data_IF_786801434792
#
_entry.id   IF_786801434792
#
_cell.length_a   1.000
_cell.length_b   1.000
_cell.length_c   1.000
_cell.angle_alpha   90.00
_cell.angle_beta   90.00
_cell.angle_gamma   90.00
#
_symmetry.space_group_name_H-M   'P 1'
#
loop_
_entity.id
_entity.type
_entity.pdbx_description
1 polymer ?
#
# COMPACT_ATOMS: atom_id res chain seq x y z
N UNK A 1 40.84 76.00 11.04
CA UNK A 1 41.54 75.28 9.53
C UNK A 1 41.62 73.81 10.62
N UNK A 2 40.82 72.62 10.02
CA UNK A 2 41.06 71.82 10.27
C UNK A 2 40.73 70.50 9.10
N UNK A 3 41.74 69.97 8.25
CA UNK A 3 42.34 69.17 7.13
C UNK A 3 41.51 67.72 6.94
N UNK A 4 41.22 67.39 5.92
CA UNK A 4 40.49 66.07 5.57
C UNK A 4 41.53 64.88 5.93
N UNK A 5 41.03 63.51 6.27
CA UNK A 5 41.49 62.42 5.95
C UNK A 5 40.58 61.56 5.87
N UNK A 6 39.96 61.15 4.56
CA UNK A 6 38.59 60.10 3.86
C UNK A 6 39.43 58.54 3.59
N UNK A 7 39.37 57.65 4.27
CA UNK A 7 39.73 56.60 3.81
C UNK A 7 38.80 56.40 3.35
N UNK A 8 38.31 56.06 2.48
CA UNK A 8 37.86 54.79 1.79
C UNK A 8 38.48 53.33 1.63
N UNK A 9 37.61 52.10 2.28
CA UNK A 9 38.15 51.57 2.43
C UNK A 9 37.48 50.31 1.04
N UNK A 10 37.57 49.73 -0.01
CA UNK A 10 36.90 49.07 -1.01
C UNK A 10 37.26 47.34 -0.51
N UNK A 11 35.93 47.12 -0.05
CA UNK A 11 35.94 45.37 0.34
C UNK A 11 35.03 45.17 -1.22
N UNK A 12 36.39 43.90 -1.61
CA UNK A 12 35.86 42.88 -2.70
C UNK A 12 35.27 41.89 -2.30
N UNK A 13 33.80 41.76 -2.13
CA UNK A 13 33.26 40.70 -1.59
C UNK A 13 33.55 39.54 -3.59
N UNK A 14 34.32 38.22 -2.94
CA UNK A 14 34.35 37.47 -3.99
C UNK A 14 33.23 36.50 -3.76
N UNK A 15 31.98 36.38 -4.59
CA UNK A 15 30.74 35.17 -4.90
C UNK A 15 31.81 33.80 -4.53
N UNK A 16 31.24 33.21 -3.25
CA UNK A 16 31.56 32.27 -3.11
C UNK A 16 30.37 31.21 -4.32
N UNK A 17 30.40 30.27 -5.43
CA UNK A 17 29.66 29.65 -5.72
C UNK A 17 29.49 27.80 -5.16
N UNK A 18 28.62 28.04 -4.39
CA UNK A 18 28.67 26.48 -3.73
C UNK A 18 27.44 26.03 -4.59
N UNK A 19 28.79 25.29 -5.53
CA UNK A 19 28.04 24.05 -6.48
C UNK A 19 27.07 22.95 -5.78
N UNK A 20 25.68 23.21 -5.53
CA UNK A 20 24.62 22.05 -5.26
C UNK A 20 24.94 20.68 -5.64
N UNK A 21 25.65 19.56 -5.18
CA UNK A 21 25.63 18.61 -6.11
C UNK A 21 24.82 18.10 -5.36
N UNK A 22 23.08 18.14 -6.50
CA UNK A 22 22.51 17.29 -6.29
C UNK A 22 22.38 15.81 -6.40
N UNK A 23 21.97 15.47 -5.74
CA UNK A 23 21.80 14.03 -5.17
C UNK A 23 20.68 13.45 -5.82
N UNK A 24 21.24 12.82 -7.36
CA UNK A 24 21.00 12.13 -8.56
C UNK A 24 19.89 10.82 -7.85
N UNK A 25 18.57 11.09 -8.04
CA UNK A 25 17.75 10.28 -7.30
C UNK A 25 18.42 8.64 -7.73
N UNK A 26 18.55 7.66 -7.74
CA UNK A 26 18.30 6.50 -7.87
C UNK A 26 17.26 5.67 -8.53
N UNK A 27 17.09 5.85 -9.57
CA UNK A 27 15.94 5.09 -9.97
C UNK A 27 16.38 3.82 -10.11
N UNK A 28 15.47 2.81 -9.59
CA UNK A 28 15.77 1.65 -9.19
C UNK A 28 14.56 0.78 -9.50
N UNK A 29 14.40 -0.46 -9.86
CA UNK A 29 13.15 -1.01 -9.80
C UNK A 29 13.04 -1.98 -8.45
N UNK A 30 11.78 -1.90 -7.61
CA UNK A 30 11.82 -3.37 -6.60
C UNK A 30 11.48 -4.53 -7.34
N UNK A 31 12.26 -5.64 -6.21
CA UNK A 31 11.96 -6.90 -7.01
C UNK A 31 10.92 -7.67 -7.09
N UNK A 32 10.44 -8.22 -7.77
CA UNK A 32 9.25 -9.24 -8.01
C UNK A 32 9.40 -10.09 -6.54
N UNK A 33 7.98 -10.49 -6.03
CA UNK A 33 7.80 -10.37 -5.29
C UNK A 33 7.66 -10.13 -3.72
N UNK A 34 8.33 -8.51 -3.72
CA UNK A 34 8.54 -7.96 -2.36
C UNK A 34 7.45 -7.62 -2.00
N UNK A 35 6.69 -7.41 -1.13
CA UNK A 35 5.32 -7.03 -0.77
C UNK A 35 5.50 -5.66 0.04
N UNK A 36 4.07 -4.71 0.07
CA UNK A 36 4.49 -3.66 0.64
C UNK A 36 3.35 -3.36 1.32
N UNK A 37 3.02 -3.41 2.88
CA UNK A 37 1.79 -3.37 3.44
C UNK A 37 1.92 -1.95 3.79
N UNK A 38 1.08 -1.63 3.50
CA UNK A 38 0.86 -0.06 3.07
C UNK A 38 -0.98 0.16 3.98
N UNK A 39 -1.23 1.75 4.09
CA UNK A 39 -2.42 2.47 5.10
C UNK A 39 -2.88 3.86 4.17
N UNK A 40 -3.96 4.07 3.72
CA UNK A 40 -4.05 5.27 2.70
C UNK A 40 -4.66 6.15 3.80
N UNK A 41 -4.28 6.94 3.07
CA UNK A 41 -3.81 8.66 4.24
C UNK A 41 -5.19 9.72 4.04
N UNK A 42 -5.95 9.28 2.84
CA UNK A 42 -6.29 9.96 2.67
C UNK A 42 -8.05 9.00 1.97
N UNK A 43 -9.36 9.25 2.28
CA UNK A 43 -10.07 8.65 2.11
C UNK A 43 -10.71 8.84 0.37
N UNK A 44 -10.88 7.63 -1.01
CA UNK A 44 -11.72 8.26 -1.78
C UNK A 44 -13.29 7.31 -2.18
N UNK A 45 -14.24 7.94 -2.51
CA UNK A 45 -15.68 7.85 -2.89
C UNK A 45 -15.98 7.85 -4.16
N UNK A 46 -16.06 6.75 -4.88
CA UNK A 46 -17.06 6.71 -6.09
C UNK A 46 -17.72 8.01 -6.19
N UNK A 47 -18.76 8.05 -5.62
CA UNK A 47 -19.59 9.48 -5.60
C UNK A 47 -18.56 11.24 -5.84
N UNK A 48 -17.64 11.10 -5.70
CA UNK A 48 -16.84 12.57 -5.49
C UNK A 48 -15.72 12.58 -6.14
N UNK A 49 -14.93 11.07 -6.12
CA UNK A 49 -13.42 11.19 -6.75
C UNK A 49 -13.74 11.39 -8.02
N UNK A 50 -12.55 11.88 -9.12
CA UNK A 50 -12.33 12.21 -10.37
C UNK A 50 -11.05 11.62 -11.10
N UNK A 51 -11.28 11.38 -12.18
CA UNK A 51 -10.17 10.76 -13.05
C UNK A 51 -8.59 12.03 -12.51
N UNK A 52 -7.73 11.43 -12.30
CA UNK A 52 -6.47 12.11 -11.62
C UNK A 52 -6.25 12.80 -10.91
N UNK A 53 -7.64 12.19 -9.58
CA UNK A 53 -7.48 12.72 -8.14
C UNK A 53 -6.65 11.51 -7.36
N UNK A 54 -5.39 12.16 -6.46
CA UNK A 54 -4.24 12.02 -6.48
C UNK A 54 -4.59 11.02 -5.11
N UNK A 55 -4.07 9.76 -4.97
CA UNK A 55 -3.81 8.79 -4.13
C UNK A 55 -2.78 8.53 -3.24
N UNK A 56 -3.01 8.65 -1.90
CA UNK A 56 -1.82 8.90 -0.86
C UNK A 56 -1.98 7.81 0.30
N UNK A 57 -0.69 6.96 0.07
CA UNK A 57 -0.38 5.92 1.13
C UNK A 57 0.24 6.28 1.62
N UNK A 58 0.92 5.33 2.51
CA UNK A 58 2.65 4.88 3.47
C UNK A 58 2.60 3.65 3.68
N UNK A 59 3.72 3.08 3.55
CA UNK A 59 3.77 1.29 4.45
C UNK A 59 3.82 1.92 5.52
N UNK A 60 3.25 0.41 6.70
CA UNK A 60 3.12 -0.06 7.90
C UNK A 60 4.16 -0.29 8.78
N UNK A 61 5.27 -0.67 7.73
CA UNK A 61 6.44 -1.62 8.29
C UNK A 61 7.43 -1.57 7.60
N UNK A 62 8.76 -1.63 7.61
CA UNK A 62 10.13 -1.61 7.04
C UNK A 62 9.98 -2.79 6.05
N UNK A 63 10.41 -2.79 4.82
CA UNK A 63 10.40 -3.57 3.47
C UNK A 63 11.96 -4.00 3.57
N UNK A 64 12.54 -5.29 3.37
CA UNK A 64 13.16 -5.62 2.71
C UNK A 64 13.61 -5.67 1.43
N UNK A 65 14.60 -4.83 0.90
CA UNK A 65 14.83 -4.95 -0.50
C UNK A 65 15.87 -5.57 -0.80
N UNK A 66 15.94 -6.66 -2.21
CA UNK A 66 16.80 -7.73 -2.63
C UNK A 66 18.32 -7.04 -2.82
N UNK A 67 18.66 -5.87 -2.98
CA UNK A 67 20.14 -5.18 -2.82
C UNK A 67 20.26 -5.31 -1.01
N UNK A 68 19.72 -6.10 -0.29
CA UNK A 68 19.86 -5.35 1.24
C UNK A 68 19.85 -4.54 2.15
N UNK A 69 19.16 -3.13 1.35
CA UNK A 69 18.63 -2.04 1.61
C UNK A 69 17.15 -2.08 2.32
N UNK A 70 16.65 -0.99 2.78
CA UNK A 70 15.31 -1.57 3.49
C UNK A 70 15.05 -0.31 3.36
N UNK A 71 13.91 -0.12 2.97
CA UNK A 71 12.39 0.69 2.85
C UNK A 71 11.65 0.74 4.47
N UNK A 72 12.13 1.94 4.63
CA UNK A 72 11.40 2.27 6.02
C UNK A 72 10.22 2.30 6.26
N UNK A 73 9.78 1.90 7.06
CA UNK A 73 7.97 1.95 7.14
C UNK A 73 7.50 4.30 7.64
N UNK A 74 6.56 3.89 6.75
CA UNK A 74 6.18 5.62 6.11
C UNK A 74 6.81 6.19 5.14
N UNK A 75 7.56 4.90 4.24
CA UNK A 75 7.27 5.02 2.63
C UNK A 75 6.72 5.94 2.00
N UNK A 76 6.31 6.67 1.45
CA UNK A 76 4.98 7.52 0.83
C UNK A 76 4.74 6.34 -0.64
N UNK A 77 3.26 5.70 -0.78
CA UNK A 77 3.29 5.44 -2.06
C UNK A 77 1.81 6.33 -2.39
N UNK A 78 2.30 6.82 -3.76
CA UNK A 78 1.30 7.78 -4.70
C UNK A 78 0.45 7.00 -5.38
N UNK A 79 -0.75 7.64 -6.30
CA UNK A 79 -0.92 7.12 -6.94
C UNK A 79 -2.32 7.77 -8.03
N UNK A 80 -3.43 7.78 -8.59
CA UNK A 80 -4.17 8.45 -8.94
C UNK A 80 -5.66 7.44 -9.13
N UNK A 81 -6.71 7.96 -9.35
CA UNK A 81 -8.13 7.36 -10.04
C UNK A 81 -8.05 7.79 -11.34
N UNK A 82 -8.26 6.62 -11.75
CA UNK A 82 -8.45 6.04 -13.61
C UNK A 82 -9.94 6.69 -13.50
N UNK A 83 -10.64 6.26 -12.86
CA UNK A 83 -12.28 6.53 -12.77
C UNK A 83 -12.90 6.15 -11.64
N UNK A 84 -13.74 6.70 -11.73
CA UNK A 84 -14.60 6.93 -10.70
C UNK A 84 -16.26 6.66 -11.32
N UNK A 85 -17.12 5.91 -10.86
CA UNK A 85 -18.61 6.20 -11.36
C UNK A 85 -19.31 6.26 -10.13
N UNK A 86 -20.26 7.03 -10.03
CA UNK A 86 -21.05 6.80 -9.03
C UNK A 86 -22.43 5.91 -8.84
N UNK A 87 -22.95 5.67 -8.21
CA UNK A 87 -24.30 4.53 -8.09
C UNK A 87 -25.52 5.29 -8.48
N UNK A 88 -26.37 5.14 -9.40
CA UNK A 88 -27.12 5.70 -10.31
C UNK A 88 -28.53 4.55 -10.24
N UNK A 89 -29.14 4.95 -9.28
CA UNK A 89 -30.83 4.16 -9.62
C UNK A 89 -31.68 5.35 -10.28
N UNK A 90 -31.77 4.62 -11.35
CA UNK A 90 -33.07 5.39 -12.06
C UNK A 90 -34.22 4.36 -11.88
N UNK A 91 -35.25 4.69 -11.64
CA UNK A 91 -36.50 4.67 -11.46
C UNK A 91 -37.49 4.04 -12.27
N UNK A 92 -37.08 5.01 -13.65
CA UNK A 92 -38.22 4.77 -14.46
C UNK A 92 -37.73 3.78 -16.33
N UNK A 93 -38.42 3.30 -16.54
CA UNK A 93 -39.93 2.77 -16.27
C UNK A 93 -39.64 1.45 -15.69
N UNK A 94 -38.36 0.83 -15.29
CA UNK A 94 -38.01 -0.19 -14.25
C UNK A 94 -36.51 0.12 -13.47
N UNK A 95 -36.42 -0.21 -12.46
CA UNK A 95 -35.47 -0.20 -11.35
C UNK A 95 -34.02 -0.51 -12.22
N UNK A 96 -33.81 0.33 -12.98
CA UNK A 96 -32.47 -0.30 -13.51
C UNK A 96 -31.17 0.26 -12.54
N UNK A 97 -30.21 -0.23 -11.85
CA UNK A 97 -29.44 -0.10 -10.82
C UNK A 97 -28.06 -0.19 -12.44
N UNK A 98 -27.61 0.95 -12.40
CA UNK A 98 -26.03 0.75 -13.15
C UNK A 98 -25.16 0.07 -12.25
N UNK A 99 -24.12 -0.21 -12.61
CA UNK A 99 -22.97 -0.87 -11.80
C UNK A 99 -22.24 0.55 -11.41
N UNK A 100 -21.57 0.59 -9.86
CA UNK A 100 -20.72 1.74 -9.53
C UNK A 100 -19.22 0.76 -9.54
N UNK A 101 -18.42 1.91 -9.89
CA UNK A 101 -17.44 1.82 -9.42
C UNK A 101 -15.92 2.33 -9.37
N UNK A 102 -14.78 2.25 -8.54
CA UNK A 102 -14.18 2.78 -8.46
C UNK A 102 -12.77 2.40 -8.89
N UNK A 103 -11.72 2.80 -9.50
CA UNK A 103 -10.50 2.47 -10.41
C UNK A 103 -9.63 3.17 -9.89
N UNK A 104 -8.47 2.88 -9.67
CA UNK A 104 -7.20 3.28 -8.69
C UNK A 104 -5.75 2.71 -9.50
N UNK A 105 -5.18 3.65 -9.79
CA UNK A 105 -3.88 3.09 -10.13
C UNK A 105 -2.85 3.55 -9.06
N UNK A 106 -2.14 2.82 -8.58
CA UNK A 106 -0.91 3.06 -7.59
C UNK A 106 0.77 3.19 -8.87
N UNK A 107 1.10 4.24 -8.44
CA UNK A 107 2.42 4.78 -9.32
C UNK A 107 3.67 4.96 -9.32
N UNK A 108 4.29 5.51 -8.04
CA UNK A 108 5.31 5.38 -6.89
C UNK A 108 5.19 4.87 -5.68
N UNK A 109 6.36 4.51 -5.49
CA UNK A 109 6.50 4.33 -4.12
C UNK A 109 8.02 5.27 -3.71
N UNK A 110 8.28 6.13 -2.66
CA UNK A 110 9.70 6.67 -2.28
C UNK A 110 9.61 7.27 -1.00
N UNK A 111 10.92 7.49 -0.51
CA UNK A 111 11.04 7.11 0.97
C UNK A 111 13.02 8.49 0.69
N UNK A 112 13.02 9.57 1.07
CA UNK A 112 14.16 10.55 1.25
C UNK A 112 14.79 10.49 0.13
N UNK A 113 15.30 9.79 -0.28
CA UNK A 113 16.45 9.69 -1.46
C UNK A 113 16.47 8.72 -2.53
N UNK A 114 14.97 7.69 -2.73
CA UNK A 114 14.91 6.99 -3.61
C UNK A 114 13.42 7.08 -3.96
N UNK A 115 13.10 6.87 -5.30
CA UNK A 115 11.83 6.81 -5.72
C UNK A 115 11.45 5.50 -6.57
N UNK A 116 11.05 4.80 -6.62
CA UNK A 116 10.84 3.48 -7.40
C UNK A 116 9.44 3.24 -8.12
N UNK A 117 8.86 2.99 -9.33
CA UNK A 117 8.19 2.90 -10.19
C UNK A 117 7.18 1.80 -9.60
N UNK A 118 5.92 1.40 -9.45
CA UNK A 118 5.73 0.59 -8.82
C UNK A 118 4.53 -0.30 -10.26
N UNK A 119 5.13 -1.77 -9.85
CA UNK A 119 4.30 -2.69 -10.63
C UNK A 119 3.94 -3.62 -10.24
N UNK A 120 2.79 -3.24 -9.50
CA UNK A 120 2.40 -4.44 -8.63
C UNK A 120 1.03 -4.68 -8.48
N UNK A 121 0.35 -5.59 -7.63
CA UNK A 121 -0.71 -6.17 -7.48
C UNK A 121 -1.46 -5.82 -6.11
N UNK A 122 -2.92 -5.68 -5.80
CA UNK A 122 -3.60 -5.46 -4.60
C UNK A 122 -3.56 -7.04 -4.38
N UNK A 123 -2.81 -7.79 -3.62
CA UNK A 123 -2.74 -9.14 -3.00
C UNK A 123 -4.56 -8.69 -2.07
N UNK A 124 -3.63 -7.98 -1.21
CA UNK A 124 -5.03 -8.30 0.07
C UNK A 124 -5.48 -6.60 -0.13
N UNK A 125 -6.96 -6.33 0.65
CA UNK A 125 -7.09 -5.05 1.29
C UNK A 125 -8.42 -4.86 2.23
N UNK A 126 -8.18 -4.11 3.60
CA UNK A 126 -9.44 -4.12 4.70
C UNK A 126 -9.57 -3.08 4.52
N UNK A 127 -10.93 -2.80 4.58
CA UNK A 127 -11.40 -1.69 5.72
C UNK A 127 -10.59 -0.99 7.02
N UNK A 128 -11.25 -0.03 7.20
CA UNK A 128 -10.91 0.74 8.73
C UNK A 128 -11.23 -0.49 9.90
N UNK A 129 -12.26 -1.13 9.80
CA UNK A 129 -12.90 -1.39 10.75
C UNK A 129 -11.80 -2.77 11.19
N UNK A 130 -12.12 -3.48 9.77
CA UNK A 130 -11.07 -4.67 9.81
C UNK A 130 -9.28 -4.48 10.48
N UNK A 131 -9.06 -3.67 9.51
CA UNK A 131 -8.07 -3.08 9.80
C UNK A 131 -7.48 -2.74 11.28
N UNK A 132 -8.60 -2.13 12.05
CA UNK A 132 -8.46 -1.84 13.80
C UNK A 132 -8.59 -2.92 13.98
N UNK A 133 -9.54 -3.71 14.49
CA UNK A 133 -9.87 -5.10 14.92
C UNK A 133 -8.52 -6.15 14.56
N UNK A 134 -7.91 -6.29 13.66
CA UNK A 134 -6.51 -6.77 13.04
C UNK A 134 -5.17 -5.97 14.31
N UNK A 135 -5.28 -5.13 14.72
CA UNK A 135 -4.32 -4.58 16.04
C UNK A 135 -5.26 -4.80 17.74
N UNK A 136 -5.85 -5.06 17.67
CA UNK A 136 -6.65 -5.27 19.02
C UNK A 136 -6.47 -6.70 19.22
N UNK A 137 -6.04 -6.75 20.87
CA UNK A 137 -6.20 -7.73 21.42
C UNK A 137 -7.08 -8.79 21.48
N UNK A 138 -6.93 -9.95 21.57
CA UNK A 138 -7.94 -10.85 20.96
C UNK A 138 -8.62 -10.57 22.43
N UNK A 139 -8.40 -10.37 24.01
CA UNK A 139 -9.27 -10.96 24.74
C UNK A 139 -9.12 -9.81 26.03
N UNK A 140 -9.93 -9.68 27.16
CA UNK A 140 -9.98 -8.74 28.28
C UNK A 140 -8.77 -9.03 28.91
N UNK A 141 -8.54 -9.93 29.25
CA UNK A 141 -7.21 -10.63 30.11
C UNK A 141 -6.36 -10.91 29.58
N UNK A 142 -6.15 -10.77 27.85
CA UNK A 142 -4.63 -11.20 27.64
C UNK A 142 -3.94 -9.92 27.88
N UNK A 143 -3.16 -10.67 28.80
CA UNK A 143 -1.52 -9.98 29.28
C UNK A 143 -0.52 -10.19 28.33
N UNK A 144 -0.83 -10.88 27.14
CA UNK A 144 0.41 -11.28 26.15
C UNK A 144 -0.03 -10.32 24.61
N UNK A 145 -1.60 -9.56 24.94
CA UNK A 145 -1.51 -8.73 23.26
C UNK A 145 -1.27 -9.39 22.51
N UNK A 146 -2.16 -10.49 22.36
CA UNK A 146 -2.52 -11.43 21.05
C UNK A 146 -3.23 -11.14 20.43
N UNK A 147 -3.05 -10.63 18.99
CA UNK A 147 -3.82 -10.21 17.91
C UNK A 147 -4.06 -11.09 16.95
N UNK A 148 -4.99 -11.30 16.12
CA UNK A 148 -5.72 -11.99 15.31
C UNK A 148 -5.31 -11.50 13.59
N UNK A 149 -4.34 -11.46 13.05
CA UNK A 149 -4.31 -10.50 11.28
C UNK A 149 -5.22 -10.88 10.41
N UNK A 150 -5.44 -10.13 10.05
CA UNK A 150 -6.17 -10.05 8.32
C UNK A 150 -5.88 -11.35 7.73
N UNK A 151 -7.20 -12.25 7.69
CA UNK A 151 -6.57 -13.33 7.01
C UNK A 151 -6.94 -14.43 7.92
N UNK A 152 -6.47 -14.03 9.39
CA UNK A 152 -6.82 -15.55 10.45
C UNK A 152 -5.36 -15.59 11.37
N UNK A 153 -4.43 -15.36 10.86
CA UNK A 153 -3.00 -15.60 11.35
C UNK A 153 -3.10 -14.70 12.72
N UNK A 154 -2.39 -15.74 13.68
CA UNK A 154 -2.36 -15.24 15.36
C UNK A 154 -0.49 -14.81 15.56
N UNK A 155 -0.97 -13.12 16.17
CA UNK A 155 0.41 -12.80 16.61
C UNK A 155 0.40 -12.71 18.10
N UNK A 156 1.29 -12.70 18.68
CA UNK A 156 1.55 -12.69 19.96
C UNK A 156 3.20 -11.70 20.09
N UNK A 157 2.60 -10.52 20.33
CA UNK A 157 3.90 -9.64 20.15
C UNK A 157 5.29 -10.06 21.23
N UNK A 158 5.03 -11.00 22.38
CA UNK A 158 5.68 -11.56 23.23
C UNK A 158 6.35 -12.87 22.35
N UNK A 159 6.13 -13.36 21.31
CA UNK A 159 6.50 -14.46 20.56
C UNK A 159 7.54 -13.91 19.68
N UNK A 160 8.30 -14.40 18.91
CA UNK A 160 8.83 -14.76 17.73
C UNK A 160 8.23 -15.08 16.64
N UNK A 161 7.43 -16.32 16.80
CA UNK A 161 6.57 -16.69 15.92
C UNK A 161 5.11 -16.44 15.78
N UNK A 162 4.35 -16.32 14.44
CA UNK A 162 3.36 -16.25 13.61
C UNK A 162 2.65 -17.32 13.61
N UNK A 163 1.11 -17.32 13.98
CA UNK A 163 0.72 -18.83 13.79
C UNK A 163 -0.28 -18.85 12.92
N UNK A 164 -0.77 -19.66 12.04
CA UNK A 164 -2.17 -20.12 11.51
C UNK A 164 -3.09 -20.44 12.54
N UNK A 165 -4.66 -20.64 11.97
CA UNK A 165 -5.49 -20.93 12.81
C UNK A 165 -5.39 -22.54 13.07
N UNK A 166 -4.69 -23.24 12.61
CA UNK A 166 -4.12 -24.99 12.93
C UNK A 166 -2.96 -25.13 13.68
N UNK A 167 -2.48 -24.17 14.20
CA UNK A 167 -1.32 -23.96 15.00
C UNK A 167 0.06 -24.07 13.99
N UNK A 168 -0.25 -23.59 12.55
CA UNK A 168 1.65 -23.98 12.42
C UNK A 168 1.88 -22.61 11.96
N UNK A 169 3.46 -22.93 12.66
CA UNK A 169 4.41 -21.37 11.97
C UNK A 169 4.12 -20.83 10.91
N UNK A 170 3.30 -19.90 10.65
CA UNK A 170 3.80 -19.39 9.15
C UNK A 170 4.40 -18.00 9.06
N UNK A 171 5.39 -17.53 9.65
CA UNK A 171 5.83 -16.25 10.00
C UNK A 171 6.34 -15.84 11.11
N UNK A 172 7.24 -15.39 11.23
CA UNK A 172 8.08 -14.28 11.85
C UNK A 172 7.73 -13.29 12.42
N UNK A 173 7.57 -13.01 13.37
CA UNK A 173 7.47 -11.11 14.42
C UNK A 173 9.07 -10.97 14.64
N UNK A 174 9.44 -9.64 14.08
CA UNK A 174 10.58 -9.51 14.17
C UNK A 174 10.59 -7.94 14.40
N UNK A 175 12.21 -7.65 14.59
CA UNK A 175 11.87 -6.20 14.79
C UNK A 175 12.32 -5.36 13.40
N UNK A 176 11.54 -4.43 13.33
CA UNK A 176 11.17 -4.31 12.22
C UNK A 176 9.20 -4.56 11.20
N UNK A 177 8.55 -5.48 11.79
CA UNK A 177 7.81 -5.80 11.57
C UNK A 177 7.34 -7.48 11.95
N UNK A 178 6.17 -7.62 10.60
CA UNK A 178 6.06 -9.29 10.56
C UNK A 178 6.48 -9.29 9.28
N UNK A 179 7.01 -10.76 9.16
CA UNK A 179 7.81 -11.49 8.13
C UNK A 179 7.00 -12.62 7.64
N UNK A 180 6.75 -13.13 6.39
CA UNK A 180 6.03 -14.28 6.08
C UNK A 180 6.13 -14.75 4.42
N UNK A 181 5.98 -16.36 4.62
CA UNK A 181 6.71 -16.83 2.88
C UNK A 181 4.81 -16.50 2.58
N UNK A 182 4.27 -15.97 1.59
CA UNK A 182 2.95 -16.02 1.04
C UNK A 182 2.66 -17.60 0.68
N UNK A 183 1.38 -17.64 1.41
CA UNK A 183 0.50 -18.73 1.35
C UNK A 183 -0.37 -18.59 0.40
N UNK A 184 -0.96 -19.30 -0.82
CA UNK A 184 -1.50 -19.50 -1.98
C UNK A 184 -3.31 -19.49 -1.04
N UNK A 185 -4.00 -18.70 -2.09
CA UNK A 185 -5.36 -18.76 -1.22
C UNK A 185 -6.02 -18.14 -2.88
N UNK A 186 -7.77 -18.44 -2.43
CA UNK A 186 -8.77 -18.40 -3.83
C UNK A 186 -9.72 -17.40 -2.88
N UNK A 187 -9.92 -17.05 -1.86
CA UNK A 187 -11.63 -17.11 -1.07
C UNK A 187 -12.21 -15.31 -1.49
N UNK A 188 -11.03 -14.51 -0.79
CA UNK A 188 -11.53 -12.94 -1.51
C UNK A 188 -11.28 -12.42 -2.01
N UNK A 189 -10.28 -12.98 -3.39
CA UNK A 189 -9.95 -12.22 -4.64
C UNK A 189 -10.57 -12.97 -6.00
N UNK A 190 -10.99 -12.06 -7.07
CA UNK A 190 -11.22 -12.52 -8.17
C UNK A 190 -10.21 -14.01 -9.16
N UNK A 191 -9.18 -13.71 -8.84
CA UNK A 191 -7.96 -14.94 -9.51
C UNK A 191 -7.49 -15.74 -8.59
N UNK A 192 -7.59 -15.83 -7.26
CA UNK A 192 -6.79 -15.56 -6.38
C UNK A 192 -5.22 -15.16 -6.07
N UNK A 193 -4.62 -15.49 -5.46
CA UNK A 193 -3.45 -14.90 -4.70
C UNK A 193 -2.46 -16.03 -4.74
N UNK A 194 -1.33 -16.03 -5.37
CA UNK A 194 -0.35 -17.29 -5.38
C UNK A 194 0.77 -17.32 -4.22
N UNK A 195 1.30 -18.27 -3.94
CA UNK A 195 2.35 -18.70 -3.00
C UNK A 195 3.08 -18.04 -3.05
N UNK A 196 4.30 -18.09 -2.08
CA UNK A 196 6.05 -17.78 -2.41
C UNK A 196 7.15 -18.34 -1.50
N UNK A 197 8.00 -18.83 -1.71
CA UNK A 197 9.58 -19.62 -0.90
C UNK A 197 10.13 -18.28 -0.28
N UNK A 198 9.71 -16.71 -1.17
CA UNK A 198 10.64 -15.56 -0.58
C UNK A 198 10.31 -14.79 0.96
N UNK A 199 10.07 -14.79 1.95
CA UNK A 199 10.31 -14.03 3.24
C UNK A 199 9.69 -12.42 3.07
N UNK A 200 8.60 -12.23 3.32
CA UNK A 200 8.34 -10.96 2.48
C UNK A 200 7.67 -10.28 3.80
N UNK A 201 7.54 -9.26 4.08
CA UNK A 201 6.84 -8.14 4.66
C UNK A 201 5.10 -8.39 4.87
N UNK A 202 4.75 -8.68 5.60
CA UNK A 202 3.26 -8.94 5.23
C UNK A 202 2.11 -8.16 6.56
N UNK A 203 3.30 -7.36 7.64
CA UNK A 203 2.86 -6.15 8.03
C UNK A 203 1.24 -7.00 9.44
N UNK A 204 0.05 -6.51 9.15
CA UNK A 204 -1.47 -6.90 9.84
C UNK A 204 -1.90 -8.08 9.03
N UNK A 205 -1.53 -8.18 8.11
CA UNK A 205 -2.05 -9.23 7.25
C UNK A 205 -1.41 -10.74 7.42
N UNK A 206 -2.15 -11.87 7.76
CA UNK A 206 -1.75 -12.68 7.28
C UNK A 206 -0.86 -13.79 6.02
N UNK A 207 -0.23 -14.81 6.33
CA UNK A 207 0.20 -15.03 4.93
C UNK A 207 -0.12 -15.58 3.74
N UNK A 208 -1.64 -16.19 3.77
CA UNK A 208 -2.68 -16.92 3.09
C UNK A 208 -3.86 -15.64 2.59
N UNK A 209 -3.61 -14.17 3.15
CA UNK A 209 -4.47 -13.04 2.86
C UNK A 209 -4.46 -12.77 1.40
N UNK A 210 -5.71 -12.82 1.14
CA UNK A 210 -6.72 -12.63 -0.03
C UNK A 210 -7.45 -12.28 -0.52
N UNK A 211 -7.09 -10.94 -0.80
CA UNK A 211 -8.74 -10.32 -1.36
C UNK A 211 -8.90 -8.63 -0.80
N UNK A 212 -10.46 -9.00 -0.73
CA UNK A 212 -11.70 -8.25 -0.12
C UNK A 212 -11.77 -8.47 1.50
N UNK A 213 -11.30 -7.33 2.11
CA UNK A 213 -11.55 -7.84 3.72
C UNK A 213 -12.46 -6.88 4.44
N UNK A 214 -13.70 -6.41 4.80
CA UNK A 214 -14.72 -5.70 5.23
C UNK A 214 -15.17 -4.81 4.58
N UNK A 215 -14.96 -4.81 3.17
CA UNK A 215 -16.16 -3.98 2.45
C UNK A 215 -17.15 -4.49 2.24
N UNK A 216 -18.16 -4.20 2.90
CA UNK A 216 -19.55 -4.64 2.84
C UNK A 216 -20.38 -4.16 1.44
N UNK A 217 -21.27 -4.63 0.60
CA UNK A 217 -21.59 -4.34 -0.62
C UNK A 217 -20.52 -3.99 -1.72
N UNK A 218 -19.66 -4.33 -1.29
CA UNK A 218 -18.91 -3.87 -2.55
C UNK A 218 -17.30 -4.98 -2.87
N UNK A 219 -17.52 -5.09 -4.05
CA UNK A 219 -16.46 -6.35 -4.67
C UNK A 219 -15.38 -5.93 -5.22
N UNK A 220 -14.38 -6.69 -5.28
CA UNK A 220 -13.02 -6.92 -6.10
C UNK A 220 -13.41 -7.42 -7.00
N UNK A 221 -13.07 -6.26 -8.45
CA UNK A 221 -13.33 -7.15 -10.15
C UNK A 221 -11.79 -7.30 -10.13
N UNK A 222 -10.87 -6.18 -9.63
CA UNK A 222 -9.34 -6.23 -10.58
C UNK A 222 -8.56 -5.45 -9.61
N UNK A 223 -7.48 -6.52 -9.62
CA UNK A 223 -6.63 -6.64 -8.16
C UNK A 223 -4.74 -5.63 -9.37
N UNK A 224 -5.08 -5.96 -10.70
CA UNK A 224 -3.67 -5.94 -11.56
C UNK A 224 -2.66 -6.72 -11.44
N UNK A 225 -3.43 -8.12 -11.25
CA UNK A 225 -2.77 -9.13 -11.76
C UNK A 225 -3.02 -10.01 -12.81
N UNK A 226 -3.96 -9.25 -13.47
CA UNK A 226 -4.26 -9.39 -14.58
C UNK A 226 -4.47 -8.63 -15.63
N UNK A 227 -4.09 -8.13 -16.76
CA UNK A 227 -4.47 -7.25 -17.90
C UNK A 227 -3.84 -5.96 -17.30
N UNK A 228 -3.95 -4.85 -16.72
CA UNK A 228 -3.28 -3.47 -16.46
C UNK A 228 -2.85 -3.70 -15.18
N UNK A 229 -1.11 -3.79 -14.95
CA UNK A 229 -1.03 -3.62 -13.68
C UNK A 229 -0.94 -2.48 -12.78
N UNK A 230 -1.01 -2.63 -11.67
CA UNK A 230 -0.76 -1.73 -10.44
C UNK A 230 -2.31 -0.82 -10.39
N UNK A 231 -3.24 -1.81 -11.21
CA UNK A 231 -4.80 -0.69 -11.13
C UNK A 231 -5.68 -2.04 -10.12
N UNK A 232 -6.27 -1.17 -9.10
CA UNK A 232 -7.42 -1.69 -8.70
C UNK A 232 -8.52 -1.00 -8.94
N UNK A 233 -9.60 -2.21 -9.02
CA UNK A 233 -11.03 -2.32 -9.33
C UNK A 233 -12.08 -2.59 -8.18
N UNK A 234 -12.70 -1.38 -7.64
CA UNK A 234 -13.54 -1.86 -6.59
C UNK A 234 -15.38 -1.71 -7.38
N UNK A 235 -15.87 -2.52 -7.39
CA UNK A 235 -17.50 -2.64 -7.72
C UNK A 235 -18.63 -2.94 -6.72
N UNK A 236 -19.87 -1.87 -7.19
CA UNK A 236 -21.13 -2.47 -6.69
C UNK A 236 -22.32 -2.49 -7.20
N UNK A 237 -22.93 -3.17 -6.66
CA UNK A 237 -24.95 -3.00 -7.61
C UNK A 237 -25.51 -1.70 -6.87
N UNK A 238 -25.19 -1.59 -5.59
CA UNK A 238 -26.13 -0.98 -4.39
C UNK A 238 -25.98 0.02 -3.83
N UNK A 239 -24.50 0.47 -3.64
CA UNK A 239 -23.75 1.61 -2.85
C UNK A 239 -22.22 2.19 -3.90
N UNK A 240 -22.22 3.47 -3.78
CA UNK A 240 -20.55 3.70 -4.34
C UNK A 240 -19.49 3.38 -3.73
N UNK A 241 -18.44 2.15 -4.85
CA UNK A 241 -17.45 2.13 -3.66
C UNK A 241 -16.77 3.19 -3.41
N UNK A 242 -16.15 2.74 -2.03
CA UNK A 242 -14.97 3.63 -1.05
C UNK A 242 -14.18 3.03 -0.98
N UNK A 243 -12.96 3.42 -0.77
CA UNK A 243 -11.95 3.44 0.04
C UNK A 243 -11.57 4.06 1.10
N UNK A 244 -11.54 4.02 2.25
CA UNK A 244 -11.79 4.86 3.77
C UNK A 244 -10.68 5.39 4.03
N UNK A 245 -10.00 6.45 4.80
CA UNK A 245 -8.44 6.92 5.27
C UNK A 245 -9.24 5.84 5.91
N UNK A 246 -7.18 5.33 6.51
CA UNK A 246 -7.18 4.01 7.35
C UNK A 246 -7.42 3.00 6.71
N UNK A 247 -7.64 2.67 5.57
CA UNK A 247 -8.11 1.42 5.31
C UNK A 247 -6.73 0.86 4.82
N UNK A 248 -6.27 -0.56 5.11
CA UNK A 248 -4.73 -1.01 4.79
C UNK A 248 -5.21 -1.44 3.30
N UNK A 249 -3.74 -2.13 2.72
CA UNK A 249 -3.69 -2.87 1.34
C UNK A 249 -2.07 -4.12 2.06
N UNK A 250 -2.14 -4.90 1.04
CA UNK A 250 -1.01 -5.45 1.33
C UNK A 250 -0.92 -5.53 -0.90
N UNK A 251 0.46 -4.84 -1.06
CA UNK A 251 0.47 -4.74 -2.56
C UNK A 251 1.68 -5.95 -2.36
N UNK A 252 1.80 -6.54 -3.78
CA UNK A 252 3.10 -7.60 -3.98
C UNK A 252 3.51 -6.93 -5.54
N UNK A 253 4.92 -7.33 -5.46
CA UNK A 253 5.41 -6.61 -6.36
C UNK A 253 5.27 -7.58 -7.97
N UNK A 254 5.06 -7.33 -9.22
CA UNK A 254 4.85 -8.15 -10.06
C UNK A 254 6.25 -8.11 -11.01
N UNK A 255 6.18 -9.64 -11.67
CA UNK A 255 7.45 -9.73 -12.40
C UNK A 255 7.24 -9.22 -13.46
N UNK A 256 7.91 -8.87 -14.36
CA UNK A 256 8.26 -8.23 -15.70
C UNK A 256 7.50 -9.72 -16.96
N UNK A 257 8.18 -10.68 -16.73
CA UNK A 257 7.17 -12.10 -17.07
C UNK A 257 5.53 -12.40 -17.04
N UNK A 258 5.12 -12.10 -15.89
CA UNK A 258 3.67 -12.27 -15.69
C UNK A 258 3.16 -10.73 -16.39
N UNK A 259 3.71 -9.55 -17.06
CA UNK A 259 3.33 -8.91 -17.86
C UNK A 259 2.38 -9.29 -19.50
N UNK A 260 3.39 -10.04 -19.69
CA UNK A 260 3.47 -10.81 -21.22
C UNK A 260 2.17 -11.95 -21.59
N UNK A 261 1.95 -12.61 -20.68
CA UNK A 261 1.53 -13.91 -20.73
C UNK A 261 0.23 -13.03 -20.89
N UNK A 262 -0.63 -12.03 -20.79
CA UNK A 262 -1.75 -11.14 -21.10
C UNK A 262 -2.14 -10.15 -22.05
N UNK A 263 -0.92 -10.42 -23.27
CA UNK A 263 -0.92 -9.47 -24.90
C UNK A 263 -1.47 -10.31 -26.02
#
# INVERSE_FOLDING_TARGET
MKLHFLIAASLCFTPVLIAQTGHAATSGTLSPKTTLPIVFKSGLDANHAHAGDVVHARTTQSVALSDGKVLPAGAEVTGHVIAANAFALDKTPYAVQKQSSLSIRFDTISSNSATFPLNVYVRAIADPVTSWGARESTGTDDTLATVTQIGGDVLTPSQSEVVSQDGDIVGYNRRGGVYAHLIAASGNAPNGCDGSDTEVSVGIYSASACGLYGFTGTRLQQTGKTGEPSTLVLTSNRVAPKVWKNSTALLEVLSQDQVVATR
#
